data_IF_787620986064
#
_entry.id   IF_787620986064
#
_cell.length_a   1.000
_cell.length_b   1.000
_cell.length_c   1.000
_cell.angle_alpha   90.00
_cell.angle_beta   90.00
_cell.angle_gamma   90.00
#
_symmetry.space_group_name_H-M   'P 1'
#
loop_
_entity.id
_entity.type
_entity.pdbx_description
1 polymer ?
#
# COMPACT_ATOMS: atom_id res chain seq x y z
N UNK A 1 -0.20 11.04 16.99
CA UNK A 1 0.44 11.29 18.66
C UNK A 1 0.57 12.75 18.27
N UNK A 2 -0.11 13.71 20.00
CA UNK A 2 -0.01 15.03 20.45
C UNK A 2 0.69 15.04 21.38
N UNK A 3 1.25 16.15 21.29
CA UNK A 3 2.05 16.61 22.75
C UNK A 3 1.12 17.98 23.12
N UNK A 4 1.18 18.05 24.61
CA UNK A 4 0.66 19.44 25.44
C UNK A 4 1.87 19.64 26.37
N UNK A 5 1.77 21.18 26.06
CA UNK A 5 2.82 21.33 27.28
C UNK A 5 1.95 22.01 28.54
N UNK A 6 0.86 22.45 28.55
CA UNK A 6 -0.26 22.30 29.63
C UNK A 6 -1.18 21.52 30.18
N UNK A 7 -0.81 20.11 29.82
CA UNK A 7 -1.90 18.95 30.25
C UNK A 7 -3.33 18.95 29.46
N UNK A 8 -3.38 19.14 27.69
CA UNK A 8 -4.21 19.85 27.07
C UNK A 8 -4.87 20.69 27.95
N UNK A 9 -5.24 21.47 28.88
CA UNK A 9 -5.71 22.29 29.42
C UNK A 9 -6.16 23.67 28.35
N UNK A 10 -5.43 23.79 27.46
CA UNK A 10 -5.70 24.41 25.85
C UNK A 10 -5.68 23.81 24.72
N UNK A 11 -6.57 23.93 23.80
CA UNK A 11 -6.75 23.58 22.43
C UNK A 11 -4.77 23.80 21.60
N UNK A 12 -4.14 24.18 22.43
CA UNK A 12 -2.22 24.27 21.92
C UNK A 12 -1.78 23.00 22.42
N UNK A 13 -1.49 22.28 21.02
CA UNK A 13 -0.97 21.35 20.69
C UNK A 13 0.08 20.69 19.69
N UNK A 14 0.89 19.93 19.99
CA UNK A 14 1.95 20.11 18.49
C UNK A 14 1.84 17.99 18.09
N UNK A 15 1.60 18.21 17.03
CA UNK A 15 1.21 16.37 16.70
C UNK A 15 3.36 16.45 16.26
N UNK A 16 3.87 15.06 17.34
CA UNK A 16 4.87 14.78 17.53
C UNK A 16 4.99 13.45 17.01
N UNK A 17 4.06 12.72 15.75
CA UNK A 17 4.42 11.31 15.16
C UNK A 17 3.69 11.63 13.89
N UNK A 18 4.22 11.19 12.92
CA UNK A 18 4.16 11.41 11.65
C UNK A 18 2.49 10.60 11.54
N UNK A 19 1.25 11.68 11.54
CA UNK A 19 0.11 11.91 11.12
C UNK A 19 0.29 12.34 9.36
N UNK A 20 -0.98 11.90 8.64
CA UNK A 20 -1.02 12.36 7.66
C UNK A 20 -0.76 13.75 7.40
N UNK A 21 0.30 14.33 6.58
CA UNK A 21 0.63 15.86 6.36
C UNK A 21 -0.75 16.09 5.82
N UNK A 22 -1.46 17.33 6.54
CA UNK A 22 -2.48 18.09 6.24
C UNK A 22 -2.12 18.94 4.47
N UNK A 23 -2.70 18.41 3.86
CA UNK A 23 -2.89 18.33 2.48
C UNK A 23 -2.47 17.72 1.61
N UNK A 24 -1.60 16.16 1.70
CA UNK A 24 -0.76 15.21 1.50
C UNK A 24 -2.26 14.40 0.71
N UNK A 25 -3.04 14.50 0.98
CA UNK A 25 -4.70 13.69 0.64
C UNK A 25 -4.68 14.93 -1.26
N UNK A 26 -4.44 16.03 -1.13
CA UNK A 26 -5.38 16.53 -2.10
C UNK A 26 -4.61 16.50 -3.32
N UNK A 27 -4.66 15.46 -3.93
CA UNK A 27 -4.64 15.22 -5.47
C UNK A 27 -3.46 14.84 -6.28
N UNK A 28 -2.50 14.32 -5.21
CA UNK A 28 -0.89 14.28 -5.74
C UNK A 28 -1.18 12.54 -6.03
N UNK A 29 -1.81 11.60 -5.45
CA UNK A 29 -1.43 10.24 -5.38
C UNK A 29 -0.31 10.15 -4.79
N UNK A 30 -0.13 10.99 -3.70
CA UNK A 30 1.42 10.73 -2.80
C UNK A 30 0.23 10.52 -1.48
N UNK A 31 -0.38 9.30 -1.42
CA UNK A 31 -0.31 9.01 0.25
C UNK A 31 0.35 9.11 1.20
N UNK A 32 1.13 10.14 1.65
CA UNK A 32 1.32 10.23 2.71
C UNK A 32 2.48 9.70 3.62
N UNK A 33 3.25 8.77 2.56
CA UNK A 33 4.65 8.70 3.83
C UNK A 33 4.81 9.52 4.11
N UNK A 34 4.87 9.51 5.64
CA UNK A 34 5.78 10.79 6.75
C UNK A 34 7.06 10.56 6.33
N UNK A 35 8.08 11.11 5.84
CA UNK A 35 9.20 10.44 5.32
C UNK A 35 10.30 10.47 6.71
N UNK A 36 9.60 10.38 7.68
CA UNK A 36 10.61 10.06 8.83
C UNK A 36 9.69 9.63 10.22
N UNK A 37 8.41 8.92 9.50
CA UNK A 37 7.53 8.10 10.80
C UNK A 37 6.69 7.39 10.23
N UNK A 38 6.40 6.15 10.67
CA UNK A 38 5.32 5.28 10.76
C UNK A 38 3.71 5.96 11.20
N UNK A 39 2.87 6.25 10.77
CA UNK A 39 1.45 6.94 11.74
C UNK A 39 0.80 5.48 12.54
N UNK A 40 1.05 4.29 12.47
CA UNK A 40 0.37 3.60 13.49
C UNK A 40 1.04 2.72 14.32
N UNK A 41 0.83 3.73 15.68
CA UNK A 41 1.87 3.89 16.77
C UNK A 41 1.32 2.96 17.94
N UNK A 42 2.52 2.52 18.55
CA UNK A 42 2.17 0.68 19.10
C UNK A 42 2.76 1.43 20.93
N UNK A 43 4.03 2.01 20.83
CA UNK A 43 4.79 2.67 22.12
C UNK A 43 5.46 3.38 21.83
N UNK A 44 5.37 4.37 22.67
CA UNK A 44 6.26 5.95 22.88
C UNK A 44 7.03 5.88 24.37
N UNK A 45 8.47 5.56 24.08
CA UNK A 45 9.33 5.56 25.33
C UNK A 45 9.93 6.58 25.44
N UNK A 46 10.11 7.37 26.79
CA UNK A 46 11.31 8.45 26.96
C UNK A 46 12.63 7.73 27.77
N UNK A 47 13.33 8.25 27.15
CA UNK A 47 14.47 8.43 27.98
C UNK A 47 14.91 8.90 29.29
N UNK A 48 14.90 7.79 30.45
CA UNK A 48 15.21 8.10 31.84
C UNK A 48 15.97 9.00 32.00
N UNK A 49 17.43 8.97 31.01
CA UNK A 49 18.59 10.40 31.15
C UNK A 49 18.29 10.93 30.55
N UNK A 50 17.75 11.35 29.63
CA UNK A 50 17.51 12.64 28.96
C UNK A 50 16.17 12.64 28.64
N UNK A 51 14.75 13.59 29.01
CA UNK A 51 13.69 13.00 29.02
C UNK A 51 13.12 14.16 27.54
N UNK A 52 14.06 14.39 26.87
CA UNK A 52 13.87 15.39 25.62
C UNK A 52 13.76 14.00 24.39
N UNK A 53 14.82 12.96 24.41
CA UNK A 53 14.81 11.67 23.88
C UNK A 53 13.86 10.90 23.87
N UNK A 54 12.77 10.72 22.79
CA UNK A 54 12.43 9.50 22.58
C UNK A 54 12.47 8.64 21.46
N UNK A 55 12.11 7.08 21.73
CA UNK A 55 12.15 6.16 20.86
C UNK A 55 10.68 5.85 20.25
N UNK A 56 9.83 5.38 19.39
CA UNK A 56 8.53 4.79 19.16
C UNK A 56 8.36 4.03 18.21
N UNK A 57 7.96 2.91 18.52
CA UNK A 57 7.56 1.48 18.08
C UNK A 57 6.38 1.79 17.38
N UNK A 58 6.23 1.74 16.33
CA UNK A 58 5.09 1.43 15.11
C UNK A 58 5.04 0.11 14.13
N UNK A 59 4.31 -0.01 13.22
CA UNK A 59 4.19 -0.71 12.47
C UNK A 59 5.21 -0.71 11.15
N UNK A 60 5.69 0.20 11.33
CA UNK A 60 7.07 1.05 9.88
C UNK A 60 8.29 0.25 10.96
N UNK A 61 8.16 -0.30 12.00
CA UNK A 61 9.58 -0.12 12.65
C UNK A 61 9.82 0.64 14.08
N UNK A 62 11.09 0.61 14.25
CA UNK A 62 11.01 1.58 15.53
C UNK A 62 12.28 2.90 14.61
N UNK A 63 12.07 3.85 15.94
CA UNK A 63 12.17 5.09 15.68
C UNK A 63 12.82 5.89 16.20
N UNK A 64 13.75 7.19 16.53
CA UNK A 64 14.17 8.02 17.76
C UNK A 64 13.98 9.52 17.10
N UNK A 65 13.42 10.41 18.26
CA UNK A 65 13.53 11.77 18.12
C UNK A 65 14.66 12.34 19.08
N UNK A 66 15.73 13.29 19.15
CA UNK A 66 16.60 13.80 20.04
C UNK A 66 16.20 14.48 20.61
N UNK A 67 15.26 15.27 20.32
CA UNK A 67 14.36 16.69 20.38
C UNK A 67 12.49 16.63 21.03
N UNK A 68 12.43 15.90 21.73
CA UNK A 68 10.28 15.41 21.40
C UNK A 68 9.79 17.06 21.92
N UNK A 69 11.09 17.94 22.40
CA UNK A 69 10.45 19.37 23.13
C UNK A 69 10.15 20.43 21.47
N UNK A 70 11.14 20.20 20.54
CA UNK A 70 10.89 20.67 19.65
C UNK A 70 10.24 21.04 18.56
N UNK A 71 10.06 22.52 17.93
CA UNK A 71 8.57 23.04 17.35
C UNK A 71 8.26 22.12 16.17
N UNK A 72 9.37 21.49 15.77
CA UNK A 72 9.57 20.86 14.17
C UNK A 72 10.15 19.28 14.85
N UNK A 73 9.12 18.06 15.03
CA UNK A 73 9.83 16.86 15.14
C UNK A 73 10.55 16.12 14.17
N UNK A 74 12.16 15.77 14.28
CA UNK A 74 12.28 14.83 13.51
C UNK A 74 12.99 13.35 14.03
N UNK A 75 12.40 12.80 13.37
CA UNK A 75 12.30 10.86 13.59
C UNK A 75 13.57 10.65 12.72
N UNK A 76 14.42 9.56 13.37
CA UNK A 76 15.16 8.74 12.83
C UNK A 76 15.05 7.31 12.34
N UNK A 77 14.96 7.00 11.55
CA UNK A 77 14.53 5.48 11.34
C UNK A 77 16.20 4.58 11.83
N UNK A 78 15.68 3.43 13.03
CA UNK A 78 16.57 2.10 13.26
C UNK A 78 16.29 1.15 12.67
N UNK A 79 15.74 1.05 11.79
CA UNK A 79 15.14 -0.37 11.08
C UNK A 79 16.26 -0.57 10.33
N UNK A 80 18.31 -0.17 10.58
CA UNK A 80 19.23 -0.60 9.90
C UNK A 80 19.39 -1.91 10.37
N UNK A 81 19.28 -3.13 9.17
CA UNK A 81 19.16 -4.36 9.19
C UNK A 81 18.01 -4.95 10.37
N UNK A 82 17.47 -4.17 10.53
CA UNK A 82 15.74 -4.87 11.05
C UNK A 82 14.64 -4.96 9.87
N UNK A 83 15.18 -6.40 9.23
CA UNK A 83 13.87 -6.78 8.29
C UNK A 83 12.72 -7.77 8.23
N UNK A 84 12.12 -7.26 9.82
CA UNK A 84 10.74 -7.76 10.08
C UNK A 84 9.30 -6.99 9.23
N UNK A 85 8.87 -7.94 8.65
CA UNK A 85 7.70 -6.79 7.70
C UNK A 85 6.80 -8.49 7.51
N UNK A 86 6.05 -8.15 7.12
CA UNK A 86 4.61 -9.49 7.03
C UNK A 86 3.95 -9.13 5.57
N UNK A 87 4.57 -10.16 5.10
CA UNK A 87 3.97 -10.54 3.19
C UNK A 87 2.43 -10.90 3.40
N UNK A 88 1.59 -10.05 2.82
CA UNK A 88 0.03 -10.74 2.59
C UNK A 88 0.10 -11.56 1.65
N UNK A 89 1.19 -11.06 0.45
CA UNK A 89 1.26 -12.09 -0.95
C UNK A 89 2.42 -11.81 -1.68
N UNK A 90 3.22 -12.41 -2.56
CA UNK A 90 4.11 -12.17 -3.44
C UNK A 90 3.76 -12.74 -4.61
N UNK A 91 4.65 -11.97 -6.07
CA UNK A 91 4.40 -12.04 -7.21
C UNK A 91 5.69 -12.12 -8.34
N UNK A 92 6.11 -13.10 -8.33
CA UNK A 92 6.82 -13.35 -9.79
C UNK A 92 6.31 -12.69 -11.37
N UNK A 93 7.37 -11.95 -11.98
CA UNK A 93 7.16 -11.84 -13.80
C UNK A 93 6.33 -13.72 -13.87
N UNK A 94 6.35 -13.31 -15.05
CA UNK A 94 5.67 -15.05 -16.01
C UNK A 94 7.25 -15.39 -16.83
N UNK A 95 7.82 -14.13 -16.90
CA UNK A 95 9.35 -14.26 -17.81
C UNK A 95 10.12 -14.95 -17.01
N UNK A 96 10.28 -16.29 -17.06
CA UNK A 96 11.24 -16.79 -16.49
C UNK A 96 13.02 -16.55 -16.56
N UNK A 97 13.30 -15.19 -17.46
CA UNK A 97 14.55 -14.56 -17.56
C UNK A 97 14.30 -13.36 -17.03
N UNK A 98 13.47 -13.42 -15.73
CA UNK A 98 12.78 -11.80 -15.26
C UNK A 98 13.11 -11.56 -13.66
N UNK A 99 13.87 -10.72 -13.06
CA UNK A 99 14.03 -10.92 -11.62
C UNK A 99 12.90 -10.39 -11.06
N UNK A 100 12.24 -9.58 -11.91
CA UNK A 100 11.24 -8.81 -11.67
C UNK A 100 10.35 -9.52 -10.31
N UNK A 101 10.16 -8.72 -9.26
CA UNK A 101 9.43 -9.48 -7.88
C UNK A 101 8.42 -8.13 -7.35
N UNK A 102 7.30 -8.68 -7.19
CA UNK A 102 6.49 -7.71 -6.18
C UNK A 102 5.87 -8.70 -4.72
N UNK A 103 6.16 -7.34 -4.11
CA UNK A 103 5.59 -7.73 -2.42
C UNK A 103 4.55 -7.01 -2.17
N UNK A 104 3.14 -7.33 -1.36
CA UNK A 104 2.65 -6.73 -1.07
C UNK A 104 2.35 -7.13 0.71
N UNK A 105 2.40 -5.95 1.19
CA UNK A 105 3.34 -5.85 3.10
C UNK A 105 2.09 -5.27 3.49
N UNK A 106 1.65 -6.06 4.68
CA UNK A 106 0.64 -5.47 5.74
C UNK A 106 1.53 -4.10 6.05
N UNK A 107 0.53 -2.65 6.12
CA UNK A 107 0.85 -1.74 6.27
C UNK A 107 1.74 -0.50 5.66
N UNK A 108 2.74 -1.55 5.39
CA UNK A 108 4.05 -1.37 4.60
C UNK A 108 3.85 -0.95 3.02
N UNK A 109 2.72 -1.03 2.45
CA UNK A 109 2.46 -1.20 0.85
C UNK A 109 3.08 -2.09 -0.18
N UNK A 110 3.16 -1.88 -1.51
CA UNK A 110 3.19 -2.51 -2.55
C UNK A 110 4.86 -2.55 -2.96
N UNK A 111 5.85 -2.78 -2.85
CA UNK A 111 7.05 -2.87 -3.12
C UNK A 111 7.10 -3.77 -4.14
N UNK A 112 8.63 -3.00 -5.44
CA UNK A 112 8.90 -4.13 -6.11
C UNK A 112 10.08 -3.68 -6.85
N UNK A 113 11.03 -4.99 -6.98
CA UNK A 113 12.30 -4.88 -7.45
C UNK A 113 12.48 -5.41 -8.72
N UNK A 114 13.72 -5.12 -9.50
CA UNK A 114 13.89 -5.74 -11.23
C UNK A 114 15.21 -6.71 -10.83
N UNK A 115 15.71 -6.56 -9.51
CA UNK A 115 16.80 -7.28 -8.72
C UNK A 115 16.92 -8.32 -8.50
N UNK A 116 17.41 -9.42 -8.91
CA UNK A 116 18.23 -10.60 -8.31
C UNK A 116 18.22 -10.51 -7.05
N UNK A 117 19.37 -9.62 -6.82
CA UNK A 117 20.57 -9.21 -5.69
C UNK A 117 19.73 -9.01 -4.49
N UNK A 118 19.76 -9.78 -3.58
CA UNK A 118 18.75 -9.49 -2.10
C UNK A 118 19.37 -8.57 -1.35
N UNK A 119 20.57 -7.69 -1.50
CA UNK A 119 20.63 -6.50 -0.85
C UNK A 119 20.27 -5.08 -1.80
N UNK A 120 19.47 -5.48 -2.76
CA UNK A 120 19.10 -4.72 -3.50
C UNK A 120 17.99 -3.49 -3.52
N UNK A 121 17.66 -2.27 -3.05
CA UNK A 121 16.91 -1.77 -2.36
C UNK A 121 15.56 -2.30 -3.27
N UNK A 122 14.13 -1.93 -2.62
CA UNK A 122 12.72 -2.27 -3.12
C UNK A 122 12.19 -1.04 -3.20
N UNK A 123 11.73 -0.87 -4.43
CA UNK A 123 11.06 0.60 -4.64
C UNK A 123 9.41 0.69 -4.12
N UNK A 124 8.78 1.27 -3.42
CA UNK A 124 7.37 1.68 -3.29
C UNK A 124 6.55 2.24 -4.21
N UNK A 125 5.96 1.98 -5.42
CA UNK A 125 5.14 2.68 -6.41
C UNK A 125 3.73 2.91 -5.35
N UNK A 126 3.26 2.12 -4.60
CA UNK A 126 1.73 2.52 -4.02
C UNK A 126 1.44 2.17 -2.58
N UNK A 127 1.29 2.53 -1.68
CA UNK A 127 1.26 2.72 -0.22
C UNK A 127 0.09 1.98 0.09
N UNK A 128 -0.13 2.02 1.74
CA UNK A 128 -1.46 1.59 1.91
C UNK A 128 -0.98 -0.02 2.48
N UNK A 129 -2.15 -0.92 2.79
CA UNK A 129 -1.66 -2.44 3.26
C UNK A 129 -1.42 -3.39 1.61
N UNK A 130 -0.33 -3.20 1.34
CA UNK A 130 0.00 -3.86 -0.47
C UNK A 130 -0.62 -5.45 -0.11
N UNK A 131 -1.34 -5.90 -1.27
CA UNK A 131 -1.61 -6.74 -1.05
C UNK A 131 -1.32 -7.83 -2.25
N UNK A 132 -2.45 -8.76 -3.42
CA UNK A 132 -2.35 -9.17 -4.43
C UNK A 132 -1.99 -8.27 -5.29
N UNK A 133 -0.93 -8.74 -6.68
CA UNK A 133 -0.53 -7.97 -7.63
C UNK A 133 -0.37 -8.98 -8.69
N UNK A 134 -0.65 -8.24 -10.44
CA UNK A 134 -0.53 -9.13 -11.43
C UNK A 134 0.73 -8.25 -12.12
N UNK A 135 1.31 -8.77 -13.03
CA UNK A 135 2.35 -8.21 -13.65
C UNK A 135 2.20 -8.80 -15.47
N UNK A 136 2.04 -7.65 -16.09
CA UNK A 136 1.86 -8.12 -17.70
C UNK A 136 3.04 -8.97 -18.29
N UNK A 137 2.67 -9.41 -19.28
CA UNK A 137 3.40 -10.13 -19.97
C UNK A 137 4.55 -8.86 -20.51
N UNK A 138 3.92 -7.74 -20.81
CA UNK A 138 4.86 -6.81 -21.35
C UNK A 138 6.42 -6.40 -20.23
N UNK A 139 5.90 -7.00 -18.77
CA UNK A 139 6.62 -6.05 -17.39
C UNK A 139 6.39 -4.71 -17.11
N UNK A 140 5.46 -3.88 -17.82
CA UNK A 140 5.28 -2.48 -18.09
C UNK A 140 3.81 -1.84 -17.32
N UNK A 141 3.00 -2.81 -17.46
CA UNK A 141 1.76 -2.87 -16.84
C UNK A 141 1.42 -3.56 -15.36
N UNK A 142 1.35 -3.17 -14.15
CA UNK A 142 1.41 -3.73 -12.71
C UNK A 142 -0.03 -3.26 -12.26
N UNK A 143 -0.88 -4.44 -11.92
CA UNK A 143 -2.22 -4.06 -11.46
C UNK A 143 -2.18 -4.90 -9.66
N UNK A 144 -2.24 -3.86 -8.83
CA UNK A 144 -1.79 -3.50 -7.58
C UNK A 144 -3.03 -3.41 -6.56
N UNK A 145 -3.01 -4.14 -5.51
CA UNK A 145 -4.18 -3.88 -5.01
C UNK A 145 -3.89 -3.66 -3.56
N UNK A 146 -4.49 -2.67 -2.94
CA UNK A 146 -4.56 -2.47 -1.46
C UNK A 146 -6.18 -2.69 -0.31
N UNK A 147 -5.55 -2.87 0.69
CA UNK A 147 -6.84 -3.13 1.91
C UNK A 147 -8.15 -2.33 1.10
N UNK A 148 -9.06 -2.95 0.93
CA UNK A 148 -10.79 -3.17 1.14
C UNK A 148 -10.90 -3.22 -0.33
N UNK A 149 -10.73 -3.95 -1.22
CA UNK A 149 -10.83 -4.28 -2.75
C UNK A 149 -9.88 -3.24 -3.81
N UNK A 150 -9.54 -1.95 -3.11
CA UNK A 150 -8.85 -1.52 -4.10
C UNK A 150 -7.96 -1.84 -5.17
N UNK A 151 -8.06 -1.74 -6.25
CA UNK A 151 -7.14 -2.28 -7.08
C UNK A 151 -6.93 -0.76 -8.47
N UNK A 152 -5.52 -0.82 -8.53
CA UNK A 152 -4.67 -0.25 -10.01
C UNK A 152 -4.00 -0.62 -10.79
N UNK A 153 -4.10 -0.08 -12.23
CA UNK A 153 -3.78 -0.62 -13.07
C UNK A 153 -2.39 0.45 -13.12
N UNK A 154 -1.28 0.47 -12.95
CA UNK A 154 -0.11 1.28 -13.09
C UNK A 154 0.93 1.28 -13.84
N UNK A 155 1.49 2.05 -14.84
CA UNK A 155 2.85 1.97 -15.73
C UNK A 155 4.02 2.38 -14.75
N UNK A 156 5.07 1.96 -14.67
CA UNK A 156 6.17 2.38 -13.69
C UNK A 156 7.29 2.37 -14.57
N UNK A 157 7.98 3.02 -14.10
CA UNK A 157 9.64 3.13 -14.93
C UNK A 157 10.93 2.18 -14.38
N UNK A 158 11.59 1.79 -15.09
CA UNK A 158 12.55 0.84 -15.05
C UNK A 158 13.41 0.99 -13.40
N UNK A 159 13.19 1.60 -12.50
CA UNK A 159 13.32 2.10 -11.06
C UNK A 159 11.81 2.05 -10.18
N UNK A 160 10.89 1.34 -10.86
CA UNK A 160 9.66 1.01 -10.39
C UNK A 160 8.84 2.70 -9.66
N UNK A 161 8.98 3.38 -10.58
CA UNK A 161 8.60 4.68 -9.78
C UNK A 161 7.44 5.02 -10.38
N UNK A 162 6.34 5.47 -10.48
CA UNK A 162 4.94 5.62 -10.82
C UNK A 162 5.07 6.67 -12.11
N UNK A 163 4.52 6.31 -13.51
CA UNK A 163 4.49 7.15 -14.32
C UNK A 163 3.52 7.16 -14.43
N UNK A 164 2.30 6.77 -14.57
CA UNK A 164 0.83 6.56 -15.01
C UNK A 164 -0.08 5.57 -13.98
N UNK A 165 -1.31 5.71 -13.88
CA UNK A 165 -1.97 5.28 -13.18
C UNK A 165 -3.95 4.82 -13.67
N UNK A 166 -4.73 4.16 -13.33
CA UNK A 166 -6.05 4.27 -13.29
C UNK A 166 -6.55 3.19 -12.08
N UNK A 167 -7.15 3.47 -11.38
CA UNK A 167 -8.09 2.73 -10.67
C UNK A 167 -9.16 1.89 -11.29
N UNK A 168 -9.07 0.30 -11.13
CA UNK A 168 -9.93 -0.62 -11.82
C UNK A 168 -10.55 -1.21 -11.54
N UNK A 169 -11.13 -1.71 -10.13
CA UNK A 169 -12.01 -2.57 -9.68
C UNK A 169 -13.58 -2.17 -9.99
N UNK A 170 -13.78 -2.98 -10.44
CA UNK A 170 -15.32 -3.16 -10.43
C UNK A 170 -16.32 -1.65 -10.37
N UNK A 171 -16.76 -0.57 -10.87
CA UNK A 171 -17.54 0.30 -10.44
C UNK A 171 -18.73 0.02 -9.71
N UNK A 172 -19.28 -1.37 -10.91
CA UNK A 172 -20.89 -2.10 -10.13
C UNK A 172 -20.75 -2.88 -8.92
N UNK A 173 -19.53 -3.15 -8.75
CA UNK A 173 -19.73 -3.84 -7.63
C UNK A 173 -19.67 -3.73 -6.28
N UNK A 174 -20.61 -3.98 -5.68
CA UNK A 174 -20.76 -3.46 -4.21
C UNK A 174 -19.59 -3.96 -3.37
N UNK A 175 -19.38 -3.15 -2.96
CA UNK A 175 -17.62 -2.66 -1.71
C UNK A 175 -17.64 -3.29 -0.64
N UNK A 176 -19.26 -3.01 -0.16
CA UNK A 176 -19.29 -3.49 1.17
C UNK A 176 -19.10 -5.10 1.45
N UNK A 177 -18.82 -5.72 0.08
CA UNK A 177 -18.52 -7.35 0.22
C UNK A 177 -17.23 -7.48 0.06
N UNK A 178 -16.22 -6.78 -0.12
CA UNK A 178 -14.47 -6.88 -0.83
C UNK A 178 -14.68 -6.90 0.81
N UNK A 179 -13.78 -7.73 0.78
CA UNK A 179 -12.44 -8.01 2.20
C UNK A 179 -11.54 -7.02 2.66
N UNK A 180 -10.68 -6.93 3.76
CA UNK A 180 -9.87 -6.15 3.42
C UNK A 180 -8.86 -6.83 2.89
N UNK A 181 -8.27 -8.07 2.83
CA UNK A 181 -7.12 -7.83 2.05
C UNK A 181 -7.96 -8.94 0.57
N UNK A 182 -8.52 -8.00 -0.08
CA UNK A 182 -9.58 -8.91 -1.20
C UNK A 182 -9.03 -9.92 -2.07
N UNK A 183 -9.80 -10.77 -2.51
CA UNK A 183 -8.82 -12.03 -3.48
C UNK A 183 -8.78 -11.65 -4.81
N UNK A 184 -7.57 -11.72 -5.41
CA UNK A 184 -7.35 -11.44 -6.60
C UNK A 184 -6.47 -12.44 -7.11
N UNK A 185 -7.05 -12.96 -8.61
CA UNK A 185 -6.12 -13.66 -9.25
C UNK A 185 -5.62 -13.39 -10.45
N UNK A 186 -4.44 -13.48 -10.97
CA UNK A 186 -4.34 -13.41 -12.46
C UNK A 186 -4.10 -14.39 -13.16
N UNK A 187 -4.54 -14.80 -14.12
CA UNK A 187 -4.36 -16.12 -14.86
C UNK A 187 -2.77 -16.05 -15.52
N UNK A 188 -2.41 -17.54 -15.34
CA UNK A 188 -0.67 -17.89 -15.45
C UNK A 188 -0.33 -17.68 -17.02
N UNK A 189 -1.33 -17.64 -18.15
CA UNK A 189 -0.75 -17.51 -19.18
C UNK A 189 -1.55 -16.85 -19.90
N UNK A 190 -1.90 -15.72 -19.34
CA UNK A 190 -3.11 -14.59 -20.25
C UNK A 190 -3.12 -13.31 -18.91
N UNK A 191 -3.09 -11.86 -19.88
CA UNK A 191 -3.75 -11.11 -19.07
C UNK A 191 -5.22 -11.07 -18.98
N UNK A 192 -5.48 -11.76 -17.53
CA UNK A 192 -7.26 -11.75 -17.82
C UNK A 192 -7.33 -12.08 -15.71
N UNK A 193 -7.72 -10.96 -15.48
CA UNK A 193 -7.95 -10.74 -13.91
C UNK A 193 -9.21 -11.55 -13.12
N UNK A 194 -9.66 -12.03 -12.34
CA UNK A 194 -10.68 -12.47 -11.50
C UNK A 194 -10.51 -11.93 -10.44
N UNK A 195 -11.39 -11.63 -9.93
CA UNK A 195 -11.95 -10.42 -8.55
C UNK A 195 -13.40 -10.82 -8.12
N UNK A 196 -12.88 -11.26 -6.66
CA UNK A 196 -14.03 -11.31 -5.83
C UNK A 196 -14.63 -10.09 -4.91
N UNK A 197 -16.20 -10.40 -5.01
CA UNK A 197 -16.88 -9.52 -4.35
C UNK A 197 -17.72 -10.10 -3.68
N UNK A 198 -17.31 -10.29 -2.16
CA UNK A 198 -18.32 -11.39 -1.68
C UNK A 198 -18.42 -12.86 -1.86
N UNK A 199 -19.90 -13.45 -2.68
CA UNK A 199 -20.18 -14.51 -3.31
C UNK A 199 -20.32 -14.46 -4.80
N UNK A 200 -19.78 -13.12 -5.40
CA UNK A 200 -19.82 -13.19 -6.57
C UNK A 200 -18.47 -12.73 -7.27
N UNK A 201 -18.19 -13.49 -8.26
CA UNK A 201 -17.00 -13.12 -9.32
C UNK A 201 -17.14 -11.91 -10.24
N UNK A 202 -16.06 -11.78 -10.48
CA UNK A 202 -15.67 -10.56 -11.62
C UNK A 202 -14.81 -11.07 -12.81
N UNK A 203 -14.31 -11.29 -13.95
CA UNK A 203 -13.66 -11.32 -14.81
C UNK A 203 -13.46 -10.30 -15.87
N UNK A 204 -11.75 -9.77 -16.06
CA UNK A 204 -12.00 -8.68 -16.86
C UNK A 204 -10.75 -9.43 -17.82
N UNK A 205 -10.99 -9.49 -19.46
CA UNK A 205 -10.08 -9.94 -19.82
C UNK A 205 -9.32 -9.11 -21.40
N UNK A 206 -9.83 -7.30 -20.73
CA UNK A 206 -9.39 -6.35 -21.33
C UNK A 206 -8.79 -5.65 -20.49
N UNK A 207 -7.82 -5.84 -19.50
CA UNK A 207 -7.54 -4.97 -18.77
C UNK A 207 -5.95 -4.74 -19.38
N UNK A 208 -5.42 -4.74 -20.60
CA UNK A 208 -4.06 -4.18 -21.21
C UNK A 208 -4.90 -2.56 -22.13
N UNK A 209 -6.34 -3.00 -22.24
CA UNK A 209 -6.97 -1.53 -22.58
C UNK A 209 -7.70 -0.66 -21.66
N UNK A 210 -7.70 -1.08 -20.35
CA UNK A 210 -8.07 0.19 -19.67
C UNK A 210 -7.03 1.57 -19.84
N UNK A 211 -7.85 2.37 -19.81
CA UNK A 211 -6.64 3.55 -20.47
C UNK A 211 -6.03 4.26 -18.55
N UNK A 212 -5.23 4.80 -19.26
CA UNK A 212 -4.55 5.72 -17.77
C UNK A 212 -4.97 7.04 -18.18
N UNK A 213 -5.76 7.18 -16.90
CA UNK A 213 -6.38 8.60 -17.10
C UNK A 213 -5.77 9.79 -15.69
N UNK A 214 -4.53 8.80 -14.91
CA UNK A 214 -4.89 9.10 -13.28
C UNK A 214 -5.50 9.63 -12.55
N UNK A 215 -6.57 8.71 -12.68
CA UNK A 215 -7.98 8.45 -12.00
C UNK A 215 -7.89 7.69 -10.50
N UNK A 216 -8.83 8.37 -9.47
CA UNK A 216 -9.09 7.38 -8.56
C UNK A 216 -10.43 6.68 -8.91
N UNK A 217 -11.02 7.22 -9.86
CA UNK A 217 -12.58 6.52 -10.09
C UNK A 217 -12.64 4.88 -10.19
N UNK A 218 -13.44 3.96 -9.70
CA UNK A 218 -13.49 2.78 -10.26
C UNK A 218 -14.30 2.78 -11.48
N UNK A 219 -13.86 1.73 -12.33
CA UNK A 219 -14.03 1.76 -13.80
C UNK A 219 -14.47 0.08 -14.29
N UNK A 220 -15.53 -0.02 -14.57
CA UNK A 220 -15.99 -0.78 -15.23
C UNK A 220 -15.52 -1.08 -16.24
N UNK A 221 -14.85 -0.62 -17.60
CA UNK A 221 -14.23 -0.78 -18.37
C UNK A 221 -13.73 -2.60 -18.90
N UNK A 222 -14.10 -3.29 -19.41
CA UNK A 222 -13.59 -4.65 -19.39
C UNK A 222 -14.32 -5.72 -18.66
N UNK A 223 -14.73 -5.06 -17.67
CA UNK A 223 -15.08 -6.50 -16.22
C UNK A 223 -16.57 -7.04 -16.92
N UNK A 224 -16.51 -8.33 -16.67
CA UNK A 224 -18.08 -9.06 -16.56
C UNK A 224 -17.95 -9.86 -15.46
N UNK A 225 -19.31 -9.31 -14.96
CA UNK A 225 -19.91 -10.23 -14.12
C UNK A 225 -20.56 -11.49 -14.18
N UNK A 226 -19.90 -12.49 -14.04
CA UNK A 226 -20.96 -13.53 -13.33
C UNK A 226 -22.28 -13.18 -12.56
N UNK A 227 -23.07 -13.92 -13.37
CA UNK A 227 -24.52 -13.66 -12.36
C UNK A 227 -25.07 -14.80 -11.41
N UNK A 228 -24.04 -16.12 -11.79
CA UNK A 228 -24.18 -17.10 -10.88
C UNK A 228 -23.87 -17.18 -9.38
N UNK A 229 -24.43 -17.16 -8.23
CA UNK A 229 -23.24 -16.96 -7.33
C UNK A 229 -22.93 -18.27 -6.96
N UNK A 230 -21.57 -18.02 -6.92
CA UNK A 230 -20.43 -19.34 -7.28
C UNK A 230 -20.95 -19.68 -5.75
N UNK A 231 -20.81 -19.78 -4.42
CA UNK A 231 -21.29 -20.17 -3.44
C UNK A 231 -22.43 -19.55 -2.80
N UNK A 232 -22.54 -21.05 -1.73
CA UNK A 232 -23.99 -20.65 -0.90
C UNK A 232 -23.49 -19.45 0.19
N UNK A 233 -24.82 -18.79 0.41
CA UNK A 233 -24.87 -17.51 1.28
C UNK A 233 -24.16 -18.23 3.01
N UNK A 234 -24.15 -19.83 3.17
CA UNK A 234 -23.55 -20.50 4.72
C UNK A 234 -22.23 -20.49 4.73
N UNK A 235 -21.44 -20.19 3.51
CA UNK A 235 -19.82 -20.42 3.67
C UNK A 235 -19.64 -18.79 4.41
N UNK A 236 -19.88 -18.68 5.53
CA UNK A 236 -19.53 -17.28 6.08
C UNK A 236 -17.94 -17.78 6.30
#
# INVERSE_FOLDING_TARGET
LWRSTDGFTTASNTDICGGYLVGSYEGDGNWGLYPNHHPDQHDLLYLKSNDSVAYSATDGGVYRCDNIFADTIEWTSLNNGYYTTQLYAATLSRNANSDLLHGGFQDNGNFITFSGNPTDHWTMPFNGDGAFAGIADNEEDFYLTIQRGVMYKMKLDNNANRISFQRMDPASADTNKYMFINPMVMDDNSDIIYWAAGNHLWRNDDIANIPYNDSHSRSDFGWHHFSDTLFSPSLR
#
